data_IF_094302798232
#
_entry.id   IF_094302798232
#
_cell.length_a   1.000
_cell.length_b   1.000
_cell.length_c   1.000
_cell.angle_alpha   90.00
_cell.angle_beta   90.00
_cell.angle_gamma   90.00
#
_symmetry.space_group_name_H-M   'P 1'
#
loop_
_entity.id
_entity.type
_entity.pdbx_description
1 polymer ?
#
# COMPACT_ATOMS: atom_id res chain seq x y z
N UNK A 1 -18.79 -23.67 54.54
CA UNK A 1 -19.51 -24.00 53.72
C UNK A 1 -19.44 -23.44 52.61
N UNK A 2 -19.27 -24.41 51.44
CA UNK A 2 -18.61 -23.86 50.52
C UNK A 2 -19.60 -23.13 49.46
N UNK A 3 -19.12 -21.92 49.06
CA UNK A 3 -19.33 -21.03 48.29
C UNK A 3 -19.44 -21.78 46.09
N UNK A 4 -20.32 -22.51 46.62
CA UNK A 4 -20.17 -23.01 44.96
C UNK A 4 -21.51 -22.89 43.90
N UNK A 5 -21.18 -22.42 42.55
CA UNK A 5 -21.52 -21.46 41.17
C UNK A 5 -21.74 -20.24 40.96
N UNK A 6 -20.35 -20.66 40.39
CA UNK A 6 -20.57 -19.45 39.03
C UNK A 6 -19.70 -19.69 37.60
N UNK A 7 -19.53 -21.26 37.75
CA UNK A 7 -18.96 -21.50 36.52
C UNK A 7 -19.94 -21.17 35.20
N UNK A 8 -20.70 -20.91 35.27
CA UNK A 8 -21.18 -20.95 33.62
C UNK A 8 -21.27 -19.15 33.52
N UNK A 9 -21.19 -18.34 34.19
CA UNK A 9 -20.77 -16.94 33.65
C UNK A 9 -19.21 -16.70 32.47
N UNK A 10 -18.86 -17.21 33.30
CA UNK A 10 -17.09 -17.30 32.67
C UNK A 10 -16.95 -18.13 31.73
N UNK A 11 -17.90 -19.44 31.94
CA UNK A 11 -17.86 -20.20 30.57
C UNK A 11 -18.40 -19.73 29.40
N UNK A 12 -19.46 -18.90 29.22
CA UNK A 12 -20.41 -18.60 28.52
C UNK A 12 -19.80 -17.24 27.83
N UNK A 13 -18.93 -16.13 28.89
CA UNK A 13 -17.76 -15.19 28.31
C UNK A 13 -16.94 -15.70 27.21
N UNK A 14 -16.10 -16.89 27.95
CA UNK A 14 -15.08 -17.17 26.59
C UNK A 14 -15.60 -18.06 25.78
N UNK A 15 -16.97 -18.47 25.47
CA UNK A 15 -17.76 -19.26 24.27
C UNK A 15 -18.03 -17.85 23.74
N UNK A 16 -18.33 -16.99 24.22
CA UNK A 16 -18.67 -15.42 23.41
C UNK A 16 -17.75 -14.78 22.78
N UNK A 17 -16.01 -15.41 23.01
CA UNK A 17 -14.56 -14.73 23.12
C UNK A 17 -14.34 -15.74 21.47
N UNK A 18 -14.31 -16.59 21.63
CA UNK A 18 -14.31 -17.48 20.81
C UNK A 18 -15.05 -17.44 19.53
N UNK A 19 -16.26 -17.02 19.64
CA UNK A 19 -17.42 -15.93 18.35
C UNK A 19 -16.85 -15.11 17.54
N UNK A 20 -15.96 -14.46 18.46
CA UNK A 20 -15.34 -12.84 18.22
C UNK A 20 -13.85 -13.26 17.07
N UNK A 21 -13.26 -14.28 16.57
CA UNK A 21 -12.11 -14.48 15.93
C UNK A 21 -12.47 -15.41 14.55
N UNK A 22 -13.47 -15.10 14.04
CA UNK A 22 -12.70 -15.38 12.72
C UNK A 22 -12.05 -14.62 11.52
N UNK A 23 -11.32 -14.14 11.32
CA UNK A 23 -10.56 -14.24 10.02
C UNK A 23 -11.14 -14.68 8.97
N UNK A 24 -12.22 -14.33 8.48
CA UNK A 24 -12.83 -14.76 7.46
C UNK A 24 -12.61 -14.15 6.21
N UNK A 25 -11.46 -14.33 5.36
CA UNK A 25 -10.55 -13.63 4.26
C UNK A 25 -12.34 -13.91 3.50
N UNK A 26 -13.23 -13.06 3.25
CA UNK A 26 -14.10 -12.41 2.90
C UNK A 26 -13.79 -11.78 1.27
N UNK A 27 -13.89 -12.72 0.45
CA UNK A 27 -13.74 -12.47 -1.23
C UNK A 27 -14.90 -11.05 -1.26
N UNK A 28 -15.13 -10.26 -0.37
CA UNK A 28 -16.11 -8.98 -0.42
C UNK A 28 -15.80 -8.50 -2.26
N UNK A 29 -16.02 -8.74 -3.27
CA UNK A 29 -16.02 -8.60 -4.06
C UNK A 29 -16.71 -6.59 -4.73
N UNK A 30 -17.39 -6.62 -3.91
CA UNK A 30 -18.66 -5.43 -4.34
C UNK A 30 -18.19 -4.07 -4.16
N UNK A 31 -17.73 -3.55 -3.09
CA UNK A 31 -17.42 -2.46 -2.06
C UNK A 31 -16.35 -1.50 -1.83
N UNK A 32 -15.26 -2.09 -2.31
CA UNK A 32 -13.85 -1.46 -1.75
C UNK A 32 -13.52 -0.57 -3.08
N UNK A 33 -14.22 0.87 -2.80
CA UNK A 33 -13.35 1.88 -3.45
C UNK A 33 -11.78 1.96 -4.57
N UNK A 34 -10.92 1.57 -3.57
CA UNK A 34 -9.47 0.95 -3.87
C UNK A 34 -9.31 0.11 -5.05
N UNK A 35 -9.94 -1.46 -4.75
CA UNK A 35 -10.33 -2.20 -5.92
C UNK A 35 -11.31 -1.82 -7.23
N UNK A 36 -12.14 -0.99 -6.99
CA UNK A 36 -12.94 -0.09 -7.95
C UNK A 36 -12.05 1.40 -8.78
N UNK A 37 -11.18 1.80 -8.11
CA UNK A 37 -10.22 2.36 -8.62
C UNK A 37 -9.27 1.99 -9.60
N UNK A 38 -8.66 1.08 -8.35
CA UNK A 38 -7.61 0.04 -9.16
C UNK A 38 -8.25 -0.60 -10.79
N UNK A 39 -9.12 -1.43 -10.67
CA UNK A 39 -9.88 -1.67 -11.89
C UNK A 39 -10.07 -0.86 -13.26
N UNK A 40 -10.17 0.56 -12.53
CA UNK A 40 -10.43 1.65 -13.51
C UNK A 40 -9.15 2.14 -13.86
N UNK A 41 -8.10 2.00 -13.18
CA UNK A 41 -6.93 2.75 -13.87
C UNK A 41 -6.12 1.67 -14.46
N UNK A 42 -6.02 0.36 -14.30
CA UNK A 42 -5.97 -1.09 -15.27
C UNK A 42 -6.42 -0.57 -16.82
N UNK A 43 -7.46 -0.37 -16.81
CA UNK A 43 -8.56 -0.38 -17.69
C UNK A 43 -8.10 0.93 -18.53
N UNK A 44 -7.89 1.91 -17.69
CA UNK A 44 -7.34 3.42 -18.31
C UNK A 44 -6.23 3.24 -18.75
N UNK A 45 -5.33 2.35 -18.46
CA UNK A 45 -3.76 2.07 -19.09
C UNK A 45 -3.72 1.57 -20.13
N UNK A 46 -4.92 0.33 -20.15
CA UNK A 46 -4.43 -0.59 -20.86
C UNK A 46 -4.33 -0.52 -22.33
N UNK A 47 -3.97 -1.05 -23.37
CA UNK A 47 -4.02 -0.84 -24.86
C UNK A 47 -5.34 -0.58 -25.33
N UNK A 48 -5.92 0.24 -25.69
CA UNK A 48 -7.20 -0.14 -26.52
C UNK A 48 -8.29 -0.08 -25.18
N UNK A 49 -8.21 0.95 -24.01
CA UNK A 49 -8.79 0.69 -22.79
C UNK A 49 -10.14 1.85 -23.23
N UNK A 50 -11.34 1.26 -23.30
CA UNK A 50 -12.63 2.10 -23.66
C UNK A 50 -13.23 1.74 -22.25
N UNK A 51 -14.33 2.68 -22.27
CA UNK A 51 -14.98 2.74 -20.70
C UNK A 51 -16.68 2.67 -21.47
N UNK A 52 -17.57 1.88 -21.49
CA UNK A 52 -19.00 1.89 -21.97
C UNK A 52 -19.40 3.18 -21.28
N UNK A 53 -20.17 4.05 -22.66
CA UNK A 53 -21.10 4.92 -22.77
C UNK A 53 -22.45 5.16 -23.10
N UNK A 54 -23.53 5.59 -22.83
CA UNK A 54 -24.60 5.66 -23.22
C UNK A 54 -24.53 6.32 -24.94
N UNK A 55 -25.56 5.38 -26.01
CA UNK A 55 -25.57 5.87 -27.29
C UNK A 55 -25.75 7.39 -27.60
N UNK A 56 -26.63 7.78 -26.64
CA UNK A 56 -26.81 9.00 -26.66
C UNK A 56 -25.81 10.52 -26.64
N UNK A 57 -25.51 11.01 -27.01
CA UNK A 57 -24.32 12.30 -26.81
C UNK A 57 -24.48 13.19 -25.56
N UNK A 58 -24.83 12.64 -24.36
CA UNK A 58 -24.49 12.91 -23.45
C UNK A 58 -23.31 13.25 -22.85
N UNK A 59 -23.02 14.23 -23.10
CA UNK A 59 -21.24 14.81 -22.31
C UNK A 59 -21.32 14.65 -20.90
N UNK A 60 -22.17 14.75 -20.43
CA UNK A 60 -21.72 14.70 -18.89
C UNK A 60 -21.38 13.26 -18.19
N UNK A 61 -22.06 12.71 -19.31
CA UNK A 61 -21.31 10.86 -18.51
C UNK A 61 -19.79 11.08 -19.08
N UNK A 62 -19.50 11.67 -20.38
CA UNK A 62 -18.48 10.91 -21.12
C UNK A 62 -16.99 11.28 -20.22
N UNK A 63 -17.34 12.85 -19.51
CA UNK A 63 -16.67 13.68 -18.42
C UNK A 63 -16.31 13.42 -17.37
N UNK A 64 -17.99 12.92 -16.57
CA UNK A 64 -17.30 12.09 -15.33
C UNK A 64 -16.29 11.22 -15.54
N UNK A 65 -16.57 9.74 -16.57
CA UNK A 65 -15.61 8.75 -16.43
C UNK A 65 -14.36 9.15 -16.99
N UNK A 66 -14.01 10.21 -17.76
CA UNK A 66 -12.50 10.71 -17.74
C UNK A 66 -11.81 11.25 -16.72
N UNK A 67 -12.95 11.45 -15.92
CA UNK A 67 -12.03 12.75 -14.58
C UNK A 67 -11.69 11.50 -13.78
N UNK A 68 -13.07 10.33 -12.91
CA UNK A 68 -12.84 8.92 -12.53
C UNK A 68 -11.27 8.69 -12.84
N UNK A 69 -11.38 8.20 -14.52
CA UNK A 69 -10.02 7.41 -14.80
C UNK A 69 -8.77 8.00 -14.76
N UNK A 70 -8.46 9.13 -15.18
CA UNK A 70 -7.51 10.52 -14.71
C UNK A 70 -7.30 10.67 -13.17
N UNK A 71 -7.90 10.32 -12.05
CA UNK A 71 -8.11 10.70 -10.70
C UNK A 71 -7.70 9.10 -10.39
N UNK A 72 -8.17 7.98 -10.47
CA UNK A 72 -7.63 6.73 -10.11
C UNK A 72 -5.95 6.66 -11.35
N UNK A 73 -5.48 6.88 -12.27
CA UNK A 73 -4.22 6.57 -12.75
C UNK A 73 -3.58 7.65 -12.07
N UNK A 74 -3.48 8.78 -11.67
CA UNK A 74 -2.87 9.71 -11.07
C UNK A 74 -2.51 9.02 -9.61
N UNK A 75 -3.53 8.26 -8.54
CA UNK A 75 -3.45 7.93 -7.49
C UNK A 75 -2.52 7.16 -7.66
N UNK A 76 -2.50 5.76 -8.65
CA UNK A 76 -1.73 4.65 -8.70
C UNK A 76 -0.21 5.04 -9.05
N UNK A 77 -0.21 6.42 -9.52
CA UNK A 77 0.84 6.87 -9.93
C UNK A 77 2.23 7.34 -9.10
N UNK A 78 1.17 8.13 -8.20
CA UNK A 78 1.94 8.74 -7.18
C UNK A 78 2.04 7.80 -5.63
N UNK A 79 1.72 6.79 -5.85
CA UNK A 79 1.67 5.63 -4.60
C UNK A 79 2.93 5.01 -4.80
N UNK A 80 3.01 4.29 -6.35
CA UNK A 80 3.93 3.86 -6.62
C UNK A 80 5.08 4.45 -6.90
N UNK A 81 5.39 6.07 -6.86
CA UNK A 81 6.02 7.02 -6.82
C UNK A 81 6.86 7.20 -5.49
N UNK A 82 5.59 7.17 -4.64
CA UNK A 82 6.01 7.27 -3.26
C UNK A 82 6.85 5.74 -2.37
N UNK A 83 6.54 4.87 -2.73
CA UNK A 83 6.59 3.21 -2.76
C UNK A 83 8.11 3.23 -3.02
N UNK A 84 8.74 3.43 -4.46
CA UNK A 84 9.59 3.52 -4.92
C UNK A 84 10.91 4.48 -4.11
N UNK A 85 10.60 5.62 -4.16
CA UNK A 85 11.42 6.84 -3.11
C UNK A 85 11.40 6.14 -1.39
N UNK A 86 11.02 5.68 -0.77
CA UNK A 86 10.75 5.43 0.31
C UNK A 86 11.92 3.71 0.14
N UNK A 87 11.56 2.96 -1.15
CA UNK A 87 12.87 1.88 -0.76
C UNK A 87 13.84 2.04 -1.25
N UNK A 88 14.04 3.38 -2.39
CA UNK A 88 15.74 3.87 -2.47
C UNK A 88 15.79 4.71 -0.97
N UNK A 89 15.39 5.27 -0.20
CA UNK A 89 15.45 5.68 0.59
C UNK A 89 15.84 4.81 1.74
N UNK A 90 15.38 4.02 1.78
CA UNK A 90 15.49 2.69 2.93
C UNK A 90 17.30 2.16 2.39
N UNK A 91 17.33 1.97 0.99
CA UNK A 91 18.26 1.70 0.40
C UNK A 91 19.79 2.08 0.49
N UNK A 92 19.43 3.58 0.42
CA UNK A 92 20.60 4.30 0.78
C UNK A 92 20.82 4.53 2.32
N UNK A 93 20.43 4.51 3.56
CA UNK A 93 20.30 4.34 4.70
C UNK A 93 20.90 3.33 5.11
N UNK A 94 21.16 2.28 4.13
CA UNK A 94 21.58 1.26 4.42
C UNK A 94 23.04 0.87 4.23
N UNK A 95 23.32 1.47 2.78
CA UNK A 95 24.69 1.85 2.16
C UNK A 95 25.77 2.93 3.77
N UNK A 96 24.63 4.10 4.05
CA UNK A 96 25.03 5.02 4.63
C UNK A 96 25.93 4.01 5.76
N UNK A 97 24.87 3.52 6.79
CA UNK A 97 25.08 2.63 7.80
C UNK A 97 26.79 1.81 7.46
N UNK A 98 26.54 0.43 6.04
CA UNK A 98 27.34 -0.21 5.65
C UNK A 98 28.80 0.80 5.69
N UNK A 99 28.91 1.66 4.72
CA UNK A 99 29.86 2.78 4.35
C UNK A 99 30.63 3.61 5.82
N UNK A 100 30.09 3.47 6.70
CA UNK A 100 30.25 4.20 8.34
C UNK A 100 30.29 5.54 7.99
N UNK A 101 29.53 6.03 7.16
CA UNK A 101 29.61 7.60 6.78
C UNK A 101 29.16 8.24 7.63
N UNK A 102 29.96 8.40 8.71
CA UNK A 102 29.88 9.36 9.60
C UNK A 102 30.04 10.92 9.57
N UNK A 103 29.34 12.35 9.90
CA UNK A 103 29.25 13.71 9.49
C UNK A 103 30.56 14.13 10.77
N UNK A 104 31.15 12.89 11.06
CA UNK A 104 32.06 13.20 12.17
C UNK A 104 33.53 12.76 11.43
N UNK A 105 33.08 11.59 10.65
CA UNK A 105 34.16 10.70 10.26
C UNK A 105 35.34 11.95 9.44
N UNK A 106 36.44 11.47 9.64
CA UNK A 106 37.68 12.07 8.82
C UNK A 106 37.21 11.75 7.43
N UNK A 107 37.65 12.42 6.19
CA UNK A 107 37.16 12.02 4.96
C UNK A 107 37.85 10.81 4.27
N UNK A 108 37.51 9.80 4.30
CA UNK A 108 38.30 8.66 3.27
C UNK A 108 38.73 9.49 1.90
N UNK A 109 39.94 10.39 2.20
CA UNK A 109 41.02 10.42 1.21
C UNK A 109 42.01 8.93 1.11
N UNK A 110 41.63 9.03 -0.67
CA UNK A 110 41.98 7.70 -1.20
C UNK A 110 43.34 8.39 -1.80
N UNK A 111 44.47 8.62 -0.45
CA UNK A 111 46.05 8.69 -0.50
C UNK A 111 46.65 7.68 -1.37
N UNK A 112 46.94 8.29 -3.01
CA UNK A 112 47.47 7.19 -3.94
C UNK A 112 48.87 6.91 -3.08
N UNK A 113 48.91 5.72 -2.64
CA UNK A 113 50.38 5.28 -2.38
C UNK A 113 51.12 4.72 -3.58
N UNK A 114 51.72 6.11 -4.32
CA UNK A 114 52.23 6.00 -5.37
C UNK A 114 53.53 6.07 -4.60
N UNK A 115 54.50 4.90 -4.27
CA UNK A 115 55.79 4.68 -3.72
C UNK A 115 56.72 5.07 -3.99
N UNK A 116 57.19 6.27 -3.24
CA UNK A 116 58.91 6.47 -3.83
C UNK A 116 59.94 5.10 -3.96
N UNK A 117 60.16 5.17 -4.74
CA UNK A 117 61.94 4.50 -5.34
C UNK A 117 62.54 5.29 -6.28
#
# INVERSE_FOLDING_TARGET
>A
MLTYYKPLRVVVMLLSWLKYKQADGEAGTGKNDAVIAGGIALRAMAKGGKFANASDSNSDYADTVKGAAIGAVTKALDTLTIAIRKTVDEGLKTVKGAMKINTDATPITTEDVSSTK
#
